data_IF_326911999277
#
_entry.id   IF_326911999277
#
_cell.length_a   1.000
_cell.length_b   1.000
_cell.length_c   1.000
_cell.angle_alpha   90.00
_cell.angle_beta   90.00
_cell.angle_gamma   90.00
#
_symmetry.space_group_name_H-M   'P 1'
#
loop_
_entity.id
_entity.type
_entity.pdbx_description
1 polymer ?
#
# COMPACT_ATOMS: atom_id res chain seq x y z
N UNK A 1 -1.54 -5.06 -21.81
CA UNK A 1 -1.93 -4.27 -21.28
C UNK A 1 -1.72 -2.80 -20.96
N UNK A 2 -1.58 -1.94 -21.07
CA UNK A 2 -1.64 -0.60 -21.06
C UNK A 2 -1.50 -0.18 -19.60
N UNK A 3 -0.67 0.74 -18.95
CA UNK A 3 -0.50 1.01 -17.59
C UNK A 3 -0.91 2.20 -17.54
N UNK A 4 -1.84 3.00 -17.24
CA UNK A 4 -2.04 4.46 -17.04
C UNK A 4 -1.49 5.24 -15.62
N UNK A 5 -0.58 6.34 -16.11
CA UNK A 5 0.23 6.73 -14.92
C UNK A 5 -0.43 7.49 -14.96
N UNK A 6 -0.61 8.30 -13.65
CA UNK A 6 -1.04 9.93 -13.01
C UNK A 6 -0.34 10.42 -12.41
N UNK A 7 0.33 11.39 -12.45
CA UNK A 7 1.50 12.52 -11.56
C UNK A 7 0.56 12.70 -10.40
N UNK A 8 1.14 12.41 -9.02
CA UNK A 8 0.97 12.52 -7.64
C UNK A 8 2.24 13.24 -7.60
N UNK A 9 2.02 13.70 -5.79
CA UNK A 9 3.54 13.92 -5.08
C UNK A 9 3.22 13.61 -3.29
N UNK A 10 4.78 12.74 -3.02
CA UNK A 10 5.12 13.02 -2.20
C UNK A 10 5.99 13.39 -1.36
N UNK A 11 6.32 13.73 0.04
CA UNK A 11 6.86 14.48 0.87
C UNK A 11 8.01 14.14 1.00
N UNK A 12 9.11 14.55 0.71
CA UNK A 12 10.33 13.85 1.41
C UNK A 12 10.85 14.66 2.49
N UNK A 13 10.69 13.58 3.59
CA UNK A 13 11.31 14.21 5.35
C UNK A 13 12.17 14.55 5.08
N UNK A 14 13.55 13.72 4.35
CA UNK A 14 14.88 14.54 4.84
C UNK A 14 15.11 15.50 4.05
N UNK A 15 14.41 16.37 2.73
CA UNK A 15 14.79 17.56 1.93
C UNK A 15 13.80 18.65 2.26
N UNK A 16 12.48 17.99 2.94
CA UNK A 16 11.41 19.10 3.09
C UNK A 16 11.01 19.73 2.51
N UNK A 17 10.43 19.01 1.07
CA UNK A 17 10.17 19.43 -0.06
C UNK A 17 9.33 18.04 -1.09
N UNK A 18 8.27 18.91 -1.68
CA UNK A 18 7.38 17.98 -2.55
C UNK A 18 8.13 17.30 -3.57
N UNK A 19 8.57 15.93 -3.34
CA UNK A 19 8.52 15.66 -4.85
C UNK A 19 7.88 15.38 -6.34
N UNK A 20 7.78 14.92 -7.04
CA UNK A 20 7.09 14.49 -8.10
C UNK A 20 6.91 12.75 -7.72
N UNK A 21 5.96 12.65 -8.08
CA UNK A 21 5.76 10.89 -7.89
C UNK A 21 4.65 10.66 -9.36
N UNK A 22 4.88 9.18 -9.80
CA UNK A 22 3.44 8.79 -10.43
C UNK A 22 2.89 7.59 -9.80
N UNK A 23 1.16 7.60 -9.93
CA UNK A 23 0.32 6.65 -9.94
C UNK A 23 0.14 5.39 -10.70
N UNK A 24 0.85 4.63 -10.78
CA UNK A 24 0.96 3.88 -11.77
C UNK A 24 -0.94 2.50 -11.46
N UNK A 25 -1.56 2.25 -12.57
CA UNK A 25 -3.18 1.55 -12.41
C UNK A 25 -2.61 0.19 -12.61
N UNK A 26 -1.43 -0.32 -11.89
CA UNK A 26 -0.99 -2.04 -12.07
C UNK A 26 -0.10 -2.56 -10.90
N UNK A 27 0.45 -3.18 -10.84
CA UNK A 27 2.55 -4.06 -10.06
C UNK A 27 2.06 -4.47 -11.55
N UNK A 28 3.56 -4.01 -11.73
CA UNK A 28 4.10 -4.55 -12.99
C UNK A 28 5.57 -5.50 -12.42
N UNK A 29 6.41 -6.50 -13.20
CA UNK A 29 7.79 -6.89 -13.04
C UNK A 29 8.48 -5.46 -12.48
N UNK A 30 8.54 -4.36 -12.96
CA UNK A 30 9.19 -3.79 -12.75
C UNK A 30 9.44 -3.93 -11.11
N UNK A 31 7.74 -3.49 -10.40
CA UNK A 31 7.70 -3.08 -8.88
C UNK A 31 8.01 -4.22 -8.40
N UNK A 32 7.68 -5.40 -8.82
CA UNK A 32 8.08 -6.40 -8.60
C UNK A 32 9.46 -7.35 -8.21
N UNK A 33 10.01 -6.43 -9.03
CA UNK A 33 11.70 -6.49 -8.98
C UNK A 33 12.61 -5.38 -8.07
N UNK A 34 11.76 -4.11 -7.73
CA UNK A 34 11.75 -3.41 -6.88
C UNK A 34 11.60 -3.85 -5.41
N UNK A 35 10.67 -5.04 -5.16
CA UNK A 35 10.08 -5.30 -4.06
C UNK A 35 11.35 -6.31 -3.34
N UNK A 36 11.62 -7.05 -4.90
CA UNK A 36 12.48 -8.24 -4.32
C UNK A 36 13.78 -7.80 -4.04
N UNK A 37 14.23 -6.90 -4.82
CA UNK A 37 15.54 -6.22 -4.70
C UNK A 37 15.83 -5.39 -3.69
N UNK A 38 15.18 -4.81 -3.40
CA UNK A 38 15.03 -3.40 -2.24
C UNK A 38 14.41 -3.36 -1.26
N UNK A 39 12.70 -3.77 -0.98
CA UNK A 39 12.40 -3.79 -0.15
C UNK A 39 12.50 -5.17 0.73
N UNK A 40 12.45 -6.36 0.29
CA UNK A 40 13.05 -7.35 0.75
C UNK A 40 14.64 -7.09 1.80
N UNK A 41 15.56 -7.12 1.53
CA UNK A 41 16.80 -6.71 2.14
C UNK A 41 17.07 -5.95 2.89
N UNK A 42 16.02 -4.47 2.58
CA UNK A 42 16.09 -3.34 4.04
C UNK A 42 14.96 -3.90 4.94
N UNK A 43 13.90 -4.47 4.76
CA UNK A 43 13.19 -5.11 6.12
C UNK A 43 14.23 -6.06 6.44
N UNK A 44 14.62 -7.29 5.78
CA UNK A 44 15.39 -8.23 6.82
C UNK A 44 16.15 -7.44 7.67
N UNK A 45 17.27 -6.40 6.82
CA UNK A 45 18.19 -5.31 7.82
C UNK A 45 17.29 -4.87 9.45
N UNK A 46 16.12 -4.54 9.03
CA UNK A 46 15.33 -3.66 9.87
C UNK A 46 14.81 -5.07 10.66
N UNK A 47 14.13 -6.11 10.60
CA UNK A 47 13.98 -7.11 11.55
C UNK A 47 15.00 -7.72 12.34
N UNK A 48 16.58 -7.59 11.92
CA UNK A 48 17.84 -7.96 12.22
C UNK A 48 18.13 -7.13 13.25
N UNK A 49 17.51 -5.73 13.16
CA UNK A 49 18.10 -4.93 14.09
C UNK A 49 17.19 -4.70 15.09
N UNK A 50 15.81 -5.26 14.53
CA UNK A 50 15.15 -5.39 16.22
C UNK A 50 14.98 -6.70 17.37
N UNK A 51 15.48 -7.47 16.24
CA UNK A 51 16.04 -8.92 16.83
C UNK A 51 17.66 -8.61 17.93
N UNK A 52 18.06 -7.91 17.35
CA UNK A 52 19.06 -7.75 18.26
C UNK A 52 19.08 -6.68 19.47
N UNK A 53 17.43 -5.99 19.07
CA UNK A 53 17.79 -4.61 20.51
C UNK A 53 16.95 -5.62 21.26
N UNK A 54 16.51 -7.21 20.89
CA UNK A 54 15.39 -7.92 21.95
C UNK A 54 13.85 -7.53 21.83
N UNK A 55 13.95 -6.76 20.87
CA UNK A 55 12.65 -6.54 20.96
C UNK A 55 11.67 -7.92 20.16
N UNK A 56 10.17 -7.92 21.05
CA UNK A 56 9.49 -8.89 21.30
C UNK A 56 9.33 -8.87 19.48
N UNK A 57 8.39 -10.12 19.15
CA UNK A 57 8.02 -10.36 17.45
C UNK A 57 6.73 -9.79 17.21
N UNK A 58 5.51 -9.75 18.38
CA UNK A 58 4.37 -8.61 18.31
C UNK A 58 4.68 -7.45 18.04
N UNK A 59 5.89 -6.97 17.98
CA UNK A 59 6.04 -5.22 17.16
C UNK A 59 7.25 -5.46 16.21
N UNK A 60 7.14 -6.47 15.58
CA UNK A 60 8.37 -6.60 14.40
C UNK A 60 6.74 -5.69 13.02
N UNK A 61 7.48 -5.61 11.82
CA UNK A 61 6.53 -5.85 10.66
C UNK A 61 5.65 -7.02 10.38
N UNK A 62 3.90 -6.72 10.72
CA UNK A 62 3.12 -7.56 10.85
C UNK A 62 2.84 -7.98 9.65
N UNK A 63 3.33 -7.32 8.12
CA UNK A 63 3.46 -7.18 6.86
C UNK A 63 4.61 -8.39 6.46
N UNK A 64 5.70 -8.62 7.15
CA UNK A 64 6.74 -9.29 6.67
C UNK A 64 6.45 -10.66 6.05
N UNK A 65 5.40 -11.36 6.27
CA UNK A 65 5.25 -12.36 5.60
C UNK A 65 4.93 -12.39 4.35
N UNK A 66 3.97 -11.48 4.07
CA UNK A 66 3.45 -10.74 2.50
C UNK A 66 4.46 -11.06 1.68
N UNK A 67 4.22 -11.66 0.59
CA UNK A 67 4.78 -11.84 -0.96
C UNK A 67 4.20 -12.01 -1.90
N UNK A 68 4.31 -10.35 -2.81
CA UNK A 68 3.92 -9.89 -3.37
C UNK A 68 3.81 -10.59 -4.76
N UNK A 69 4.47 -11.02 -5.21
CA UNK A 69 4.89 -11.87 -6.67
C UNK A 69 3.36 -12.76 -6.71
N UNK A 70 3.53 -13.80 -5.27
CA UNK A 70 2.88 -14.52 -4.96
C UNK A 70 1.14 -13.98 -5.26
N UNK A 71 0.83 -13.38 -4.71
CA UNK A 71 -0.26 -12.34 -4.43
C UNK A 71 -0.70 -11.91 -5.66
N UNK A 72 -0.18 -11.14 -6.24
CA UNK A 72 -0.10 -10.49 -7.69
C UNK A 72 -0.16 -11.83 -8.81
N UNK A 73 0.36 -12.89 -8.66
CA UNK A 73 0.20 -14.27 -9.44
C UNK A 73 -1.36 -14.52 -9.85
N UNK A 74 -1.58 -14.80 -8.32
CA UNK A 74 -3.05 -15.66 -8.02
C UNK A 74 -4.09 -14.50 -8.26
N UNK A 75 -3.74 -13.25 -8.66
CA UNK A 75 -4.78 -12.12 -9.27
C UNK A 75 -4.56 -12.18 -10.76
N UNK A 76 -3.91 -12.25 -11.21
CA UNK A 76 -3.44 -12.22 -12.71
C UNK A 76 -4.24 -12.14 -13.63
N UNK A 77 -5.05 -11.47 -14.92
CA UNK A 77 -6.54 -11.87 -15.12
C UNK A 77 -7.91 -11.57 -14.85
N UNK A 78 -7.72 -11.89 -13.13
CA UNK A 78 -8.73 -11.29 -12.47
C UNK A 78 -9.01 -9.70 -12.43
N UNK A 79 -9.92 -8.95 -13.39
CA UNK A 79 -10.51 -7.67 -14.10
C UNK A 79 -11.18 -7.07 -12.37
N UNK A 80 -11.68 -8.17 -11.28
CA UNK A 80 -12.18 -7.36 -9.94
C UNK A 80 -11.22 -7.08 -9.13
N UNK A 81 -9.89 -7.55 -9.16
CA UNK A 81 -8.61 -7.29 -8.32
C UNK A 81 -7.79 -6.26 -9.07
N UNK A 82 -8.30 -5.28 -9.29
CA UNK A 82 -7.21 -4.23 -9.82
C UNK A 82 -5.88 -4.07 -8.58
N UNK A 83 -4.90 -3.77 -9.09
CA UNK A 83 -3.37 -3.59 -8.13
C UNK A 83 -3.16 -1.87 -8.74
N UNK A 84 -2.66 -1.07 -7.58
CA UNK A 84 -1.71 0.17 -8.12
C UNK A 84 -0.28 0.13 -7.06
N UNK A 85 -0.03 0.94 -7.77
CA UNK A 85 1.77 1.11 -7.38
C UNK A 85 2.08 2.60 -7.76
N UNK A 86 3.05 3.21 -6.83
CA UNK A 86 3.32 4.17 -6.54
C UNK A 86 5.21 4.43 -6.60
N UNK A 87 5.15 5.04 -7.65
CA UNK A 87 6.76 5.25 -7.99
C UNK A 87 7.41 6.60 -8.08
N UNK A 88 7.85 6.82 -7.16
CA UNK A 88 8.94 8.44 -6.89
C UNK A 88 10.51 7.66 -7.23
N UNK A 89 11.53 9.03 -8.25
CA UNK A 89 12.55 8.73 -8.20
C UNK A 89 13.31 7.20 -8.49
N UNK A 90 12.39 6.67 -9.83
CA UNK A 90 12.81 5.75 -10.24
C UNK A 90 12.50 4.58 -9.13
N UNK A 91 11.94 4.62 -8.09
CA UNK A 91 12.27 3.68 -7.20
C UNK A 91 10.45 3.27 -6.25
N UNK A 92 9.89 1.76 -6.28
CA UNK A 92 8.26 1.75 -5.97
C UNK A 92 8.58 2.17 -4.36
N UNK A 93 7.28 2.97 -4.32
CA UNK A 93 7.33 3.24 -2.77
C UNK A 93 6.05 2.97 -1.71
N UNK A 94 4.78 2.00 -2.61
CA UNK A 94 4.00 2.04 -2.45
C UNK A 94 2.72 1.25 -3.28
N UNK A 95 2.69 -0.15 -2.57
CA UNK A 95 1.53 -0.94 -3.61
C UNK A 95 0.39 -1.69 -2.72
N UNK A 96 -0.69 -1.47 -4.08
CA UNK A 96 -2.01 -1.66 -3.28
C UNK A 96 -2.72 -3.08 -3.86
N UNK A 97 -3.46 -3.56 -3.63
CA UNK A 97 -4.41 -4.41 -4.38
C UNK A 97 -5.94 -4.91 -3.60
N UNK A 98 -6.78 -4.65 -4.65
CA UNK A 98 -8.03 -4.04 -4.32
C UNK A 98 -8.93 -4.98 -4.79
N UNK A 99 -10.27 -5.48 -4.22
CA UNK A 99 -11.66 -6.07 -4.42
C UNK A 99 -12.31 -5.15 -4.91
N UNK A 100 -12.94 -5.05 -5.99
CA UNK A 100 -14.22 -4.55 -6.49
C UNK A 100 -15.50 -5.45 -6.60
N UNK A 101 -15.72 -6.71 -6.16
CA UNK A 101 -16.43 -7.06 -6.68
C UNK A 101 -16.93 -7.99 -5.17
N UNK A 102 -16.26 -8.82 -4.19
CA UNK A 102 -16.36 -9.81 -3.53
C UNK A 102 -16.93 -9.54 -2.41
N UNK A 103 -16.59 -8.31 -1.98
CA UNK A 103 -17.13 -7.27 -0.78
C UNK A 103 -18.35 -6.57 -0.91
N UNK A 104 -19.08 -6.04 0.53
CA UNK A 104 -20.13 -5.09 0.57
C UNK A 104 -20.08 -4.45 1.74
N UNK A 105 -20.72 -3.55 2.24
CA UNK A 105 -20.84 -2.81 3.37
C UNK A 105 -21.37 -3.67 4.48
N UNK A 106 -20.52 -3.59 5.39
CA UNK A 106 -21.14 -4.04 6.42
C UNK A 106 -22.12 -3.24 7.76
N UNK A 107 -21.20 -2.27 7.54
CA UNK A 107 -21.77 -0.58 8.33
C UNK A 107 -23.79 -0.17 8.28
N UNK A 108 -24.72 -0.59 9.11
CA UNK A 108 -25.95 -0.69 8.87
C UNK A 108 -26.42 0.14 8.29
N UNK A 109 -26.13 2.03 8.31
CA UNK A 109 -26.58 2.49 7.18
C UNK A 109 -26.54 2.55 5.59
N UNK A 110 -25.26 1.62 5.29
CA UNK A 110 -24.60 0.80 3.75
C UNK A 110 -24.73 -0.15 4.01
N UNK A 111 -25.38 -0.92 4.36
CA UNK A 111 -25.20 -2.43 4.56
C UNK A 111 -25.45 -2.73 3.14
N UNK A 112 -24.96 -3.78 2.53
CA UNK A 112 -24.99 -4.29 1.47
C UNK A 112 -25.00 -3.90 0.10
N UNK A 113 -24.47 -2.15 0.25
CA UNK A 113 -23.85 -1.36 -0.41
C UNK A 113 -22.92 -2.02 -1.28
N UNK A 114 -22.22 -1.55 -2.26
CA UNK A 114 -20.68 -1.81 -3.09
C UNK A 114 -19.92 -1.35 -2.56
N UNK A 115 -18.53 -1.48 -2.43
CA UNK A 115 -17.43 -0.80 -1.94
C UNK A 115 -16.08 -1.31 -2.79
N UNK A 116 -15.37 -0.85 -2.78
CA UNK A 116 -13.86 -1.22 -3.28
C UNK A 116 -12.99 -1.55 -1.93
N UNK A 117 -12.98 -3.16 -1.34
CA UNK A 117 -12.19 -3.25 -0.60
C UNK A 117 -10.96 -3.31 -0.74
N UNK A 118 -10.33 -2.85 0.12
CA UNK A 118 -8.39 -2.86 0.43
C UNK A 118 -7.79 -4.36 0.88
N UNK A 119 -7.43 -5.28 -0.54
CA UNK A 119 -7.49 -6.61 0.44
C UNK A 119 -5.69 -6.62 0.67
N UNK A 120 -4.54 -5.66 0.34
CA UNK A 120 -3.21 -5.66 0.88
C UNK A 120 -3.18 -4.05 0.16
N UNK A 121 -2.39 -3.44 1.30
CA UNK A 121 -1.85 -2.24 1.24
C UNK A 121 -0.18 -2.10 2.02
N UNK A 122 0.91 -2.05 0.97
CA UNK A 122 1.97 -1.51 1.93
C UNK A 122 3.02 -0.28 1.43
N UNK A 123 3.85 0.30 2.44
CA UNK A 123 4.59 1.29 2.18
C UNK A 123 5.93 0.23 2.07
N UNK A 124 6.83 1.03 1.14
CA UNK A 124 8.44 0.25 1.01
C UNK A 124 8.79 0.67 2.65
N UNK A 125 10.13 -0.28 2.76
CA UNK A 125 10.16 0.02 4.81
C UNK A 125 11.24 1.28 4.98
N UNK A 126 11.75 1.71 4.21
CA UNK A 126 12.56 3.29 4.45
C UNK A 126 11.30 4.32 4.69
N UNK A 127 10.39 4.19 4.08
CA UNK A 127 8.76 4.85 4.20
C UNK A 127 7.84 4.42 5.58
N UNK A 128 8.74 4.10 6.62
CA UNK A 128 7.93 3.52 7.34
C UNK A 128 8.56 3.97 8.71
N UNK A 129 7.73 4.91 9.39
CA UNK A 129 8.65 5.66 11.12
C UNK A 129 8.76 4.32 11.84
N UNK A 130 7.99 3.24 12.58
CA UNK A 130 8.49 2.30 12.58
C UNK A 130 9.90 1.25 12.53
N UNK A 131 10.46 1.55 11.04
CA UNK A 131 11.60 1.04 10.74
C UNK A 131 12.96 1.80 10.45
N UNK A 132 12.59 3.20 10.00
CA UNK A 132 13.24 3.80 9.67
C UNK A 132 12.91 5.75 10.04
N UNK A 133 13.81 6.03 10.51
CA UNK A 133 13.65 7.38 11.49
C UNK A 133 14.81 8.71 10.87
N UNK A 134 14.23 9.50 10.12
CA UNK A 134 12.88 9.68 9.84
C UNK A 134 12.98 9.00 8.73
N UNK A 135 11.69 8.41 8.25
CA UNK A 135 10.75 8.03 6.99
C UNK A 135 11.48 8.89 6.36
N UNK A 136 11.86 8.06 4.87
CA UNK A 136 11.84 9.04 3.87
C UNK A 136 10.83 9.68 2.86
N UNK A 137 9.88 8.76 2.71
CA UNK A 137 8.41 9.54 2.14
C UNK A 137 7.29 9.92 3.08
N UNK A 138 6.88 10.95 3.54
CA UNK A 138 5.28 11.20 3.85
C UNK A 138 4.11 10.81 2.81
N UNK A 139 2.92 10.38 3.16
CA UNK A 139 2.02 10.29 2.30
C UNK A 139 1.87 9.31 1.30
N UNK A 140 2.57 8.54 1.01
CA UNK A 140 2.44 7.42 0.52
C UNK A 140 1.29 6.34 0.47
N UNK A 141 0.78 6.05 2.16
CA UNK A 141 -0.52 5.33 2.41
C UNK A 141 -1.63 6.20 2.25
N UNK A 142 -1.16 7.71 1.95
CA UNK A 142 -2.70 8.40 1.91
C UNK A 142 -3.19 8.81 0.59
N UNK A 143 -2.13 8.54 -0.04
CA UNK A 143 -2.46 8.25 -1.98
C UNK A 143 -2.55 7.33 -2.09
N UNK A 144 -2.53 5.85 -1.67
CA UNK A 144 -3.05 4.74 -2.38
C UNK A 144 -4.15 4.51 -1.64
N UNK A 145 -4.69 5.22 -0.59
CA UNK A 145 -6.21 4.78 -0.21
C UNK A 145 -6.86 6.37 -0.89
N UNK A 146 -6.04 7.34 -1.33
CA UNK A 146 -6.99 8.36 -2.10
C UNK A 146 -7.34 7.26 -3.93
N UNK A 147 -6.36 6.81 -4.11
CA UNK A 147 -6.37 5.93 -4.87
C UNK A 147 -7.74 4.89 -5.13
N UNK A 148 -7.79 4.19 -3.93
CA UNK A 148 -9.07 3.19 -4.00
C UNK A 148 -10.41 3.88 -3.69
N UNK A 149 -10.31 5.58 -2.98
CA UNK A 149 -11.65 6.18 -2.74
C UNK A 149 -12.22 6.55 -4.67
N UNK A 150 -11.04 6.69 -5.21
CA UNK A 150 -10.79 7.42 -6.68
C UNK A 150 -11.41 6.39 -7.50
N UNK A 151 -10.93 5.20 -7.49
CA UNK A 151 -11.61 3.91 -8.39
C UNK A 151 -13.23 3.56 -7.49
N UNK A 152 -13.36 3.57 -6.52
CA UNK A 152 -14.58 3.52 -5.81
C UNK A 152 -15.54 4.57 -6.39
N UNK A 153 -15.21 6.05 -6.93
CA UNK A 153 -16.14 6.84 -7.01
C UNK A 153 -16.43 6.30 -8.68
N UNK A 154 -14.89 6.09 -9.58
CA UNK A 154 -15.32 5.60 -11.10
C UNK A 154 -16.36 4.47 -11.33
N UNK A 155 -16.32 3.51 -10.39
CA UNK A 155 -17.33 2.27 -10.27
C UNK A 155 -18.75 2.88 -9.90
N UNK A 156 -18.71 3.89 -9.50
CA UNK A 156 -20.19 4.69 -8.80
C UNK A 156 -20.62 4.11 -7.40
N UNK A 157 -19.77 3.89 -6.98
CA UNK A 157 -19.72 2.93 -5.21
C UNK A 157 -19.91 4.18 -3.97
N UNK A 158 -19.67 5.24 -4.89
CA UNK A 158 -19.57 6.89 -4.05
C UNK A 158 -18.74 7.04 -3.51
N UNK A 159 -17.22 6.20 -3.52
CA UNK A 159 -16.20 6.56 -2.70
C UNK A 159 -16.28 5.58 -1.86
N UNK A 160 -17.25 4.55 -1.60
CA UNK A 160 -16.62 3.95 0.04
C UNK A 160 -16.00 2.83 0.01
N UNK A 161 -15.17 2.62 0.61
CA UNK A 161 -14.13 1.96 0.65
C UNK A 161 -14.19 1.11 2.04
N UNK A 162 -13.38 -0.19 1.70
CA UNK A 162 -13.26 -1.24 3.42
C UNK A 162 -12.26 -2.04 3.35
N UNK A 163 -11.72 -2.02 4.31
CA UNK A 163 -10.22 -2.73 4.88
C UNK A 163 -10.51 -3.17 6.70
N UNK A 164 -9.70 -4.24 6.43
CA UNK A 164 -8.78 -5.00 7.93
C UNK A 164 -7.72 -4.19 8.31
N UNK A 165 -7.60 -3.33 8.86
CA UNK A 165 -6.31 -2.69 9.36
C UNK A 165 -5.75 -3.88 10.46
N UNK A 166 -4.22 -4.18 10.40
CA UNK A 166 -3.31 -4.67 10.87
C UNK A 166 -3.18 -3.89 11.95
N UNK A 167 -3.35 -4.48 13.33
CA UNK A 167 -3.25 -3.69 14.31
C UNK A 167 -2.60 -2.54 14.83
N UNK A 168 -0.85 -2.75 13.98
CA UNK A 168 -0.23 -1.86 14.15
C UNK A 168 -0.44 -0.45 13.12
N UNK A 169 -1.07 -0.30 11.94
CA UNK A 169 -1.82 0.41 11.29
C UNK A 169 -3.04 0.75 12.11
N UNK A 170 -3.74 0.22 12.72
CA UNK A 170 -4.98 1.11 13.42
C UNK A 170 -5.23 2.30 13.50
N UNK A 171 -4.27 2.74 13.98
CA UNK A 171 -3.90 4.17 14.41
C UNK A 171 -4.52 5.31 13.11
N UNK A 172 -3.86 4.95 11.82
CA UNK A 172 -3.73 5.38 10.78
C UNK A 172 -5.28 5.59 10.08
N UNK A 173 -6.00 4.79 10.32
CA UNK A 173 -7.50 4.67 10.01
C UNK A 173 -8.54 5.16 10.85
N UNK A 174 -8.01 4.74 11.99
CA UNK A 174 -9.38 4.85 13.15
C UNK A 174 -9.63 6.35 13.76
N UNK A 175 -8.63 6.79 13.68
CA UNK A 175 -7.88 8.14 14.34
C UNK A 175 -7.41 9.71 13.92
N UNK A 176 -8.13 9.34 12.45
CA UNK A 176 -7.66 10.50 11.55
C UNK A 176 -9.00 11.65 11.81
#
# INVERSE_FOLDING_TARGET
MTITVSPVYLFNAVTNEAESAELWDGITEKQLGDWEGEWLPELFKSVHKLHRAGIERRHWPQSRHWNWRKKTEALQGMLAQPGCSIVCNGMTQGMIILDTVMKRCRIEQQKGKELVYVDFVENAPWNRPDLHDPALYRGVGSVMINAAIAQSKELEFKGRIGLHSLPQANSFYANT
#
